data_IF_299538902156
#
_entry.id   IF_299538902156
#
_cell.length_a   1.000
_cell.length_b   1.000
_cell.length_c   1.000
_cell.angle_alpha   90.00
_cell.angle_beta   90.00
_cell.angle_gamma   90.00
#
_symmetry.space_group_name_H-M   'P 1'
#
loop_
_entity.id
_entity.type
_entity.pdbx_description
1 polymer ?
#
# COMPACT_ATOMS: atom_id res chain seq x y z
N UNK A 1 -1.13 5.19 -17.68
CA UNK A 1 -1.20 6.16 -17.26
C UNK A 1 0.75 6.80 -17.04
N UNK A 2 1.41 5.71 -16.39
CA UNK A 2 2.55 5.93 -15.64
C UNK A 2 3.71 6.14 -16.95
N UNK A 3 3.51 5.08 -17.96
CA UNK A 3 4.10 4.70 -19.84
C UNK A 3 3.42 5.90 -20.37
N UNK A 4 2.38 6.66 -20.44
CA UNK A 4 1.95 8.14 -21.11
C UNK A 4 3.20 9.39 -20.44
N UNK A 5 3.36 9.40 -18.66
CA UNK A 5 4.02 10.46 -17.96
C UNK A 5 5.64 10.03 -18.58
N UNK A 6 6.42 8.81 -18.43
CA UNK A 6 7.43 8.70 -18.44
C UNK A 6 8.11 9.05 -20.12
N UNK A 7 7.10 8.70 -21.24
CA UNK A 7 7.54 8.67 -22.46
C UNK A 7 7.54 10.63 -22.88
N UNK A 8 6.37 11.26 -22.61
CA UNK A 8 6.40 12.74 -22.70
C UNK A 8 7.94 13.67 -21.79
N UNK A 9 7.64 13.37 -20.59
CA UNK A 9 8.55 13.63 -19.79
C UNK A 9 10.27 13.50 -19.81
N UNK A 10 10.36 12.23 -20.30
CA UNK A 10 11.95 11.78 -20.09
C UNK A 10 12.42 11.34 -18.70
N UNK A 11 11.48 10.61 -17.81
CA UNK A 11 11.62 10.64 -16.16
C UNK A 11 11.31 9.06 -15.74
N UNK A 12 11.38 8.51 -15.27
CA UNK A 12 10.72 7.54 -14.40
C UNK A 12 10.05 7.78 -13.41
N UNK A 13 9.15 7.08 -13.63
CA UNK A 13 7.50 7.54 -12.12
C UNK A 13 7.62 6.42 -11.20
N UNK A 14 7.70 6.65 -10.32
CA UNK A 14 7.40 5.22 -9.12
C UNK A 14 6.17 5.83 -8.40
N UNK A 15 5.36 4.82 -8.02
CA UNK A 15 4.08 4.63 -6.75
C UNK A 15 4.99 5.11 -5.80
N UNK A 16 4.29 6.18 -4.60
CA UNK A 16 4.41 6.14 -3.13
C UNK A 16 2.53 6.18 -2.76
N UNK A 17 2.88 5.69 -1.73
CA UNK A 17 1.41 5.30 -0.58
C UNK A 17 1.29 5.60 0.64
N UNK A 18 0.39 6.29 0.88
CA UNK A 18 0.53 6.48 2.58
C UNK A 18 -0.96 7.16 2.48
N UNK A 19 -1.45 7.13 4.26
CA UNK A 19 -2.64 7.60 4.80
C UNK A 19 -2.35 8.81 5.91
N UNK A 20 -3.16 9.49 6.11
CA UNK A 20 -2.79 10.61 7.35
C UNK A 20 -3.41 9.63 8.54
N UNK A 21 -4.05 8.58 8.68
CA UNK A 21 -4.64 7.56 10.04
C UNK A 21 -3.29 6.85 10.38
N UNK A 22 -2.08 6.77 9.19
CA UNK A 22 -0.96 5.90 9.89
C UNK A 22 -0.08 7.01 9.82
N UNK A 23 0.29 7.24 9.01
CA UNK A 23 1.53 8.54 9.01
C UNK A 23 1.43 9.86 7.94
N UNK A 24 0.84 9.29 6.73
CA UNK A 24 0.97 10.50 5.48
C UNK A 24 1.77 9.51 4.62
N UNK A 25 2.19 9.98 3.91
CA UNK A 25 3.27 9.32 2.33
C UNK A 25 4.00 8.87 3.28
N UNK A 26 4.63 7.60 2.38
CA UNK A 26 5.79 6.99 3.10
C UNK A 26 5.57 5.34 3.68
N UNK A 27 4.04 4.87 3.70
CA UNK A 27 4.16 3.99 4.03
C UNK A 27 4.34 3.02 3.58
N UNK A 28 4.36 3.26 2.33
CA UNK A 28 4.92 2.02 1.24
C UNK A 28 5.53 2.94 0.16
N UNK A 29 6.71 2.14 -0.61
CA UNK A 29 7.11 2.68 -2.14
C UNK A 29 7.60 1.89 -2.98
N UNK A 30 7.59 2.35 -4.23
CA UNK A 30 7.92 1.62 -5.65
C UNK A 30 9.63 1.55 -5.00
N UNK A 31 10.16 1.11 -5.46
CA UNK A 31 11.85 0.34 -5.93
C UNK A 31 11.79 1.11 -7.46
N UNK A 32 12.83 2.10 -7.56
CA UNK A 32 12.83 2.39 -9.49
C UNK A 32 13.57 1.73 -9.87
N UNK A 33 14.23 0.65 -9.63
CA UNK A 33 15.18 -0.95 -9.71
C UNK A 33 14.26 -1.37 -10.25
N UNK A 34 13.06 -2.25 -9.93
CA UNK A 34 12.33 -3.31 -10.39
C UNK A 34 10.57 -2.29 -10.73
N UNK A 35 10.11 -1.40 -10.44
CA UNK A 35 8.75 -1.08 -10.72
C UNK A 35 7.52 -2.29 -10.42
N UNK A 36 7.97 -2.77 -9.90
CA UNK A 36 7.06 -4.18 -9.62
C UNK A 36 5.72 -4.03 -8.71
N UNK A 37 5.79 -2.70 -7.84
CA UNK A 37 4.73 -2.69 -6.92
C UNK A 37 5.06 -1.51 -5.72
N UNK A 38 4.34 -1.52 -4.52
CA UNK A 38 5.16 -0.54 -3.95
C UNK A 38 5.48 -1.22 -2.15
N UNK A 39 6.66 -1.78 -2.40
CA UNK A 39 7.43 -2.04 -1.00
C UNK A 39 6.79 -1.09 0.27
N UNK A 40 6.63 -2.10 0.83
CA UNK A 40 5.71 -1.76 2.25
C UNK A 40 7.00 -1.69 3.63
N UNK A 41 6.95 -0.69 4.22
CA UNK A 41 8.20 -0.61 5.12
C UNK A 41 7.56 -0.81 6.56
N UNK A 42 7.72 -2.42 6.59
CA UNK A 42 6.77 -3.32 7.59
C UNK A 42 7.50 -3.46 8.86
N UNK A 43 8.79 -3.16 9.03
CA UNK A 43 9.55 -2.56 10.09
C UNK A 43 8.68 -1.37 10.99
N UNK A 44 7.88 -0.52 10.31
CA UNK A 44 7.21 0.55 10.99
C UNK A 44 5.80 0.69 10.63
N UNK A 45 5.21 0.00 9.80
CA UNK A 45 3.83 -0.47 9.18
C UNK A 45 3.91 -2.20 9.25
N UNK A 46 3.47 -2.86 9.80
CA UNK A 46 3.01 -4.21 9.82
C UNK A 46 1.80 -4.47 8.82
N UNK A 47 1.86 -5.33 7.53
CA UNK A 47 0.55 -5.32 6.58
C UNK A 47 -0.54 -6.96 6.86
N UNK A 48 -1.61 -6.19 7.04
CA UNK A 48 -2.61 -7.78 7.16
C UNK A 48 -3.04 -7.30 5.67
N UNK A 49 -3.97 -8.61 5.05
CA UNK A 49 -4.87 -8.44 4.05
C UNK A 49 -5.85 -9.07 4.20
N UNK A 50 -7.06 -8.63 4.21
CA UNK A 50 -8.61 -9.12 4.92
C UNK A 50 -9.43 -9.23 4.01
N UNK A 51 -10.21 -10.03 4.18
CA UNK A 51 -11.90 -10.01 3.23
C UNK A 51 -12.92 -9.34 3.92
N UNK A 52 -13.38 -7.94 3.43
CA UNK A 52 -13.74 -6.68 4.06
C UNK A 52 -15.18 -7.11 4.39
N UNK A 53 -15.84 -8.17 4.16
CA UNK A 53 -17.48 -8.43 4.64
C UNK A 53 -16.99 -9.25 5.84
N UNK A 54 -16.00 -10.35 5.96
CA UNK A 54 -16.26 -11.33 7.57
C UNK A 54 -15.11 -10.53 8.17
N UNK A 55 -13.79 -10.03 7.47
CA UNK A 55 -12.38 -9.21 8.29
C UNK A 55 -11.74 -11.12 8.34
N UNK A 56 -11.79 -12.08 8.11
CA UNK A 56 -10.81 -12.80 8.01
C UNK A 56 -9.72 -12.92 7.24
N UNK A 57 -8.41 -12.98 7.82
CA UNK A 57 -7.29 -13.19 7.04
C UNK A 57 -7.20 -13.87 5.67
N UNK A 58 -6.55 -13.17 4.43
CA UNK A 58 -6.85 -13.58 3.20
C UNK A 58 -5.15 -14.04 3.38
N UNK A 59 -4.90 -14.98 2.15
CA UNK A 59 -3.25 -15.50 1.61
C UNK A 59 -2.71 -14.48 0.88
N UNK A 60 -1.59 -14.60 1.12
CA UNK A 60 -0.52 -13.86 0.33
C UNK A 60 -1.10 -13.94 -0.99
N UNK A 61 -1.07 -12.91 -2.34
CA UNK A 61 -1.48 -12.55 -3.39
C UNK A 61 -3.06 -12.43 -3.95
N UNK A 62 -3.65 -12.90 -2.98
CA UNK A 62 -5.07 -12.68 -2.54
C UNK A 62 -5.64 -10.81 -2.42
N UNK A 63 -6.55 -10.89 -3.48
CA UNK A 63 -6.67 -9.41 -3.19
C UNK A 63 -7.99 -9.20 -1.90
N UNK A 64 -7.46 -8.19 -1.22
CA UNK A 64 -8.74 -7.85 0.11
C UNK A 64 -8.60 -6.34 0.61
N UNK A 65 -8.75 -6.29 1.76
CA UNK A 65 -8.51 -4.64 2.10
C UNK A 65 -7.48 -4.43 3.21
N UNK A 66 -6.88 -3.83 2.86
CA UNK A 66 -5.64 -3.52 3.27
C UNK A 66 -5.98 -2.81 5.05
N UNK A 67 -4.65 -3.42 6.29
CA UNK A 67 -5.07 -3.35 7.53
C UNK A 67 -3.68 -3.18 7.81
N UNK A 68 -3.20 -2.57 8.56
CA UNK A 68 -2.46 -1.55 8.95
C UNK A 68 -2.30 -1.46 10.66
N UNK A 69 -1.25 -1.85 11.35
CA UNK A 69 -0.52 -1.49 12.26
C UNK A 69 0.84 -0.90 12.62
N UNK A 70 0.62 0.25 13.08
CA UNK A 70 1.93 1.10 13.61
C UNK A 70 2.53 -0.10 14.64
N UNK A 71 4.13 0.15 14.32
CA UNK A 71 4.85 -0.59 15.10
C UNK A 71 6.02 0.34 16.11
N UNK A 72 6.11 1.72 15.83
CA UNK A 72 7.23 2.69 15.84
C UNK A 72 6.54 3.71 16.18
N UNK A 73 5.24 3.80 16.45
CA UNK A 73 4.66 5.33 16.18
C UNK A 73 3.94 5.93 18.11
N UNK A 74 4.15 6.68 18.65
CA UNK A 74 4.05 6.76 19.89
C UNK A 74 2.86 7.67 20.49
N UNK A 75 2.90 8.82 19.13
CA UNK A 75 1.46 9.98 19.77
C UNK A 75 0.06 9.33 19.66
N UNK A 76 0.41 8.75 18.79
CA UNK A 76 -0.94 8.02 17.62
C UNK A 76 -1.06 6.87 17.20
N UNK A 77 -0.53 5.42 18.48
CA UNK A 77 -0.45 3.92 17.59
C UNK A 77 -1.55 3.73 16.86
N UNK A 78 -1.69 3.20 15.59
CA UNK A 78 -2.89 2.80 15.35
C UNK A 78 -2.73 1.11 15.31
N UNK A 79 -3.67 0.52 15.52
CA UNK A 79 -3.56 -0.87 15.89
C UNK A 79 -4.90 -1.53 15.59
N UNK A 80 -4.12 -2.76 13.59
CA UNK A 80 -5.48 -2.74 13.15
C UNK A 80 -6.41 -2.28 12.25
N UNK A 81 -5.35 -0.93 11.78
CA UNK A 81 -6.51 -0.10 11.27
C UNK A 81 -6.76 -0.48 9.40
N UNK A 82 -8.54 -0.11 9.38
CA UNK A 82 -8.39 -0.70 8.52
C UNK A 82 -9.08 0.54 7.47
N UNK A 83 -8.13 0.25 5.76
CA UNK A 83 -7.51 1.63 5.36
C UNK A 83 -8.37 1.48 4.03
N UNK A 84 -9.13 0.48 3.90
CA UNK A 84 -10.63 0.27 2.89
C UNK A 84 -10.06 0.07 1.55
N UNK A 85 -8.86 0.35 1.13
CA UNK A 85 -8.05 0.09 0.20
C UNK A 85 -7.62 -1.45 -0.35
N UNK A 86 -7.77 -1.43 -1.52
CA UNK A 86 -8.09 -3.43 -1.81
C UNK A 86 -7.04 -3.34 -2.67
N UNK A 87 -5.75 -3.54 -2.20
CA UNK A 87 -4.77 -4.38 -2.70
C UNK A 87 -4.77 -5.92 -2.70
N UNK A 88 -3.30 -6.83 -2.96
CA UNK A 88 -3.01 -7.55 -2.65
C UNK A 88 -1.41 -8.02 -1.95
N UNK A 89 -0.98 -8.07 -1.42
CA UNK A 89 0.23 -8.45 -1.00
C UNK A 89 1.11 -9.24 -1.38
N UNK A 90 2.04 -9.28 -2.09
CA UNK A 90 3.34 -9.76 -2.99
C UNK A 90 4.61 -10.12 -2.21
N UNK A 91 5.43 -10.82 -2.62
CA UNK A 91 6.47 -11.21 -1.76
C UNK A 91 7.31 -10.27 -2.03
N UNK A 92 8.56 -9.96 -1.43
CA UNK A 92 9.56 -8.87 -1.68
C UNK A 92 10.47 -9.20 -2.69
N UNK A 93 11.25 -8.39 -3.62
CA UNK A 93 12.01 -8.55 -4.72
C UNK A 93 13.31 -7.31 -4.35
N UNK A 94 13.23 -6.13 -4.48
CA UNK A 94 14.54 -5.07 -4.27
C UNK A 94 14.54 -4.97 -2.99
N UNK A 95 13.93 -5.18 -1.97
CA UNK A 95 13.79 -5.49 -0.52
C UNK A 95 13.35 -6.89 -0.04
N UNK A 96 13.79 -7.14 1.12
CA UNK A 96 13.17 -7.87 2.08
C UNK A 96 11.69 -7.95 2.44
N UNK A 97 11.17 -6.51 2.45
CA UNK A 97 10.02 -6.06 2.77
C UNK A 97 9.02 -6.82 1.64
N UNK A 98 7.87 -7.34 1.94
CA UNK A 98 6.88 -7.74 0.98
C UNK A 98 6.11 -6.20 0.50
N UNK A 99 5.84 -5.99 -0.65
CA UNK A 99 5.28 -5.39 -1.92
C UNK A 99 3.56 -5.33 -1.37
N UNK A 100 2.82 -4.51 -1.99
CA UNK A 100 1.56 -4.24 -2.52
C UNK A 100 1.32 -4.03 -3.59
N UNK A 101 0.77 -5.00 -4.31
CA UNK A 101 0.17 -4.45 -5.44
C UNK A 101 -0.94 -3.15 -6.00
N UNK A 102 -0.70 -2.00 -6.90
CA UNK A 102 -0.95 -1.22 -6.78
C UNK A 102 -2.55 -1.01 -6.76
N UNK A 103 -2.80 0.03 -5.83
CA UNK A 103 -4.79 0.08 -5.34
C UNK A 103 -5.39 0.66 -6.49
N UNK A 104 -6.20 -0.51 -6.40
CA UNK A 104 -7.40 -0.68 -7.50
C UNK A 104 -8.38 -0.03 -7.16
N UNK A 105 -8.64 0.46 -6.19
CA UNK A 105 -10.06 0.23 -5.40
C UNK A 105 -10.19 0.75 -4.03
N UNK A 106 -11.51 1.52 -3.77
CA UNK A 106 -11.74 0.92 -2.16
C UNK A 106 -12.93 0.23 -1.78
N UNK A 107 -13.11 -0.50 -0.64
CA UNK A 107 -13.63 -1.15 -0.22
C UNK A 107 -15.53 0.05 0.51
N UNK A 108 -14.88 1.11 0.41
CA UNK A 108 -16.40 2.44 1.01
C UNK A 108 -16.74 3.03 -0.28
N UNK A 109 -17.68 3.94 -0.28
CA UNK A 109 -18.04 5.04 -1.31
C UNK A 109 -17.22 6.23 -1.09
N UNK A 110 -16.02 6.51 -0.78
CA UNK A 110 -15.32 7.31 -0.60
C UNK A 110 -14.75 7.54 -2.19
N UNK A 111 -14.82 8.78 -2.58
CA UNK A 111 -14.43 8.85 -4.16
C UNK A 111 -13.16 10.60 -3.47
N UNK A 112 -12.29 9.61 -4.46
CA UNK A 112 -11.04 10.50 -4.03
C UNK A 112 -11.00 11.47 -5.53
N UNK A 113 -11.18 12.86 -5.93
CA UNK A 113 -11.26 13.95 -6.68
C UNK A 113 -9.44 14.73 -6.80
N UNK A 114 -9.07 14.64 -7.37
CA UNK A 114 -7.59 15.39 -7.47
C UNK A 114 -6.33 15.46 -6.33
N UNK A 115 -6.73 14.19 -5.94
CA UNK A 115 -5.71 13.53 -4.77
C UNK A 115 -6.28 13.19 -3.53
#
# INVERSE_FOLDING_TARGET
MRDNIETRKGVEAVDIYGLSEVIGPGVAQECIETKDGLTIWEDHFYPEVIDPETGERLKEGERGELVLTSLTKEASPVIRYRTRDLPCLIPGTARTMRRMAKVTGRSDDMMIFAG
#
